data_IF_625968986567
#
_entry.id   IF_625968986567
#
_cell.length_a   1.000
_cell.length_b   1.000
_cell.length_c   1.000
_cell.angle_alpha   90.00
_cell.angle_beta   90.00
_cell.angle_gamma   90.00
#
_symmetry.space_group_name_H-M   'P 1'
#
loop_
_entity.id
_entity.type
_entity.pdbx_description
1 polymer ?
#
# COMPACT_ATOMS: atom_id res chain seq x y z
N UNK A 1 -8.48 12.39 8.50
CA UNK A 1 -8.03 10.61 8.75
C UNK A 1 -8.39 10.07 7.34
N UNK A 2 -7.65 10.24 6.53
CA UNK A 2 -7.87 9.44 5.32
C UNK A 2 -8.94 7.95 5.47
N UNK A 3 -9.64 8.14 4.20
CA UNK A 3 -11.07 7.72 4.11
C UNK A 3 -10.33 5.38 4.10
N UNK A 4 -8.96 5.03 3.79
CA UNK A 4 -8.21 3.73 3.27
C UNK A 4 -7.27 3.69 4.49
N UNK A 5 -7.03 4.78 4.96
CA UNK A 5 -6.71 4.40 6.25
C UNK A 5 -7.33 4.11 7.77
N UNK A 6 -8.62 5.01 7.49
CA UNK A 6 -9.56 4.67 8.01
C UNK A 6 -10.35 2.64 8.26
N UNK A 7 -10.24 2.43 7.09
CA UNK A 7 -10.37 0.83 6.54
C UNK A 7 -9.48 0.17 7.09
N UNK A 8 -8.22 0.09 7.27
CA UNK A 8 -7.10 -0.25 7.66
C UNK A 8 -7.35 -0.51 9.47
N UNK A 9 -7.76 0.57 9.93
CA UNK A 9 -7.48 0.91 11.33
C UNK A 9 -8.72 -0.22 11.73
N UNK A 10 -10.01 -0.31 10.86
CA UNK A 10 -10.94 -1.08 11.13
C UNK A 10 -10.42 -2.83 11.02
N UNK A 11 -9.98 -3.25 9.97
CA UNK A 11 -9.44 -4.18 10.06
C UNK A 11 -8.44 -4.54 10.97
N UNK A 12 -7.67 -3.42 11.29
CA UNK A 12 -6.93 -4.54 12.82
C UNK A 12 -7.93 -4.35 13.90
N UNK A 13 -9.13 -3.72 14.14
CA UNK A 13 -9.39 -3.78 15.28
C UNK A 13 -10.28 -5.14 15.32
N UNK A 14 -10.73 -5.69 14.00
CA UNK A 14 -11.73 -6.33 14.06
C UNK A 14 -10.58 -8.04 14.32
N UNK A 15 -8.99 -7.47 13.73
CA UNK A 15 -8.63 -8.98 13.95
C UNK A 15 -7.64 -8.87 15.53
N UNK A 16 -7.70 -7.27 16.14
CA UNK A 16 -6.72 -7.69 17.26
C UNK A 16 -5.21 -7.29 16.95
N UNK A 17 -4.69 -6.88 15.69
CA UNK A 17 -3.85 -5.93 15.17
C UNK A 17 -3.43 -4.82 16.09
N UNK A 18 -1.66 -4.84 16.24
CA UNK A 18 -1.54 -3.87 17.02
C UNK A 18 -1.69 -2.58 16.51
N UNK A 19 -2.71 -1.41 17.12
CA UNK A 19 -2.46 -0.52 16.67
C UNK A 19 -2.56 0.84 18.07
N UNK A 20 -1.66 1.98 18.38
CA UNK A 20 -2.53 2.83 18.61
C UNK A 20 -3.50 3.97 18.51
N UNK A 21 -4.18 4.31 19.78
CA UNK A 21 -5.43 5.43 19.59
C UNK A 21 -5.04 6.66 18.45
N UNK A 22 -5.79 7.05 18.00
CA UNK A 22 -5.94 7.92 16.69
C UNK A 22 -5.18 9.45 17.48
N UNK A 23 -4.10 9.95 16.94
CA UNK A 23 -3.76 11.16 17.52
C UNK A 23 -2.52 10.86 18.42
N UNK A 24 -2.05 9.69 18.77
CA UNK A 24 -1.26 9.02 19.94
C UNK A 24 0.17 9.25 19.62
N UNK A 25 0.90 9.60 18.05
CA UNK A 25 2.31 9.37 17.42
C UNK A 25 3.18 8.81 18.13
N UNK A 26 2.55 7.40 18.04
CA UNK A 26 3.87 6.47 18.86
C UNK A 26 4.68 6.43 18.15
N UNK A 27 5.77 5.88 18.95
CA UNK A 27 7.08 5.44 17.84
C UNK A 27 6.73 4.08 17.51
N UNK A 28 7.04 3.27 16.46
CA UNK A 28 7.58 2.04 16.30
C UNK A 28 8.90 1.26 16.85
N UNK A 29 8.40 0.12 17.31
CA UNK A 29 9.94 -0.96 17.88
C UNK A 29 10.14 -1.26 16.74
N UNK A 30 11.73 -1.50 16.94
CA UNK A 30 12.96 -1.93 15.92
C UNK A 30 12.26 -3.22 15.63
N UNK A 31 11.45 -4.14 15.83
CA UNK A 31 10.85 -5.64 15.91
C UNK A 31 9.78 -4.81 14.69
N UNK A 32 8.45 -3.89 15.05
CA UNK A 32 7.54 -3.87 14.55
C UNK A 32 8.20 -2.89 13.03
N UNK A 33 9.34 -2.43 13.14
CA UNK A 33 9.92 -1.62 11.87
C UNK A 33 10.46 -2.95 11.10
N UNK A 34 11.07 -3.88 11.38
CA UNK A 34 11.22 -4.97 10.64
C UNK A 34 10.57 -5.74 10.26
N UNK A 35 9.51 -6.27 10.67
CA UNK A 35 8.22 -6.60 10.37
C UNK A 35 7.47 -6.00 9.55
N UNK A 36 7.52 -4.82 9.67
CA UNK A 36 7.13 -4.22 8.21
C UNK A 36 7.41 -4.03 7.17
N UNK A 37 8.76 -3.86 7.19
CA UNK A 37 9.82 -3.88 6.07
C UNK A 37 9.83 -5.34 4.93
N UNK A 38 9.37 -6.33 6.10
CA UNK A 38 9.28 -7.67 5.61
C UNK A 38 8.15 -7.89 4.94
N UNK A 39 6.95 -7.59 4.88
CA UNK A 39 5.81 -7.41 4.38
C UNK A 39 5.91 -6.21 3.20
N UNK A 40 6.25 -4.72 3.21
CA UNK A 40 6.48 -4.23 2.16
C UNK A 40 7.37 -4.77 0.96
N UNK A 41 8.60 -5.60 1.63
CA UNK A 41 9.33 -6.04 0.39
C UNK A 41 8.62 -6.97 -0.51
N UNK A 42 7.88 -8.44 0.90
CA UNK A 42 7.28 -9.19 0.10
C UNK A 42 5.74 -8.66 -1.15
N UNK A 43 5.13 -7.78 -0.76
CA UNK A 43 4.16 -7.36 -1.77
C UNK A 43 4.37 -6.12 -3.05
N UNK A 44 5.99 -5.37 -2.58
CA UNK A 44 6.88 -5.09 -3.60
C UNK A 44 7.28 -6.17 -4.36
N UNK A 45 7.78 -6.96 -4.19
CA UNK A 45 8.35 -8.72 -5.13
C UNK A 45 7.48 -9.03 -5.93
N UNK A 46 5.93 -8.91 -5.47
CA UNK A 46 4.43 -9.18 -6.04
C UNK A 46 4.38 -8.30 -7.01
N UNK A 47 4.38 -7.52 -6.85
CA UNK A 47 4.25 -5.79 -8.13
C UNK A 47 5.41 -6.13 -9.08
N UNK A 48 6.52 -6.25 -8.51
CA UNK A 48 7.69 -6.61 -9.61
C UNK A 48 7.51 -7.62 -10.82
N UNK A 49 7.33 -8.83 -10.23
CA UNK A 49 6.52 -10.01 -10.93
C UNK A 49 5.69 -10.08 -11.92
N UNK A 50 4.74 -9.18 -10.87
CA UNK A 50 3.50 -8.43 -12.27
C UNK A 50 3.66 -8.00 -13.30
N UNK A 51 4.38 -7.15 -12.97
CA UNK A 51 4.82 -5.66 -14.24
C UNK A 51 5.48 -6.66 -14.97
N UNK A 52 6.99 -7.72 -14.32
CA UNK A 52 7.57 -8.13 -15.57
C UNK A 52 6.42 -9.49 -16.25
N UNK A 53 5.85 -9.90 -15.63
CA UNK A 53 5.04 -10.83 -16.40
C UNK A 53 4.13 -9.64 -17.37
N UNK A 54 3.56 -8.39 -16.98
CA UNK A 54 2.61 -7.62 -17.83
C UNK A 54 0.95 -8.06 -17.21
N UNK A 55 0.47 -8.77 -16.66
CA UNK A 55 -0.43 -8.60 -15.34
C UNK A 55 -0.80 -7.59 -14.94
N UNK A 56 -1.91 -6.83 -15.72
CA UNK A 56 -2.36 -5.13 -15.22
C UNK A 56 -3.25 -5.71 -13.84
N UNK A 57 -3.72 -6.80 -13.61
CA UNK A 57 -4.89 -6.88 -12.56
C UNK A 57 -3.89 -7.33 -11.23
N UNK A 58 -2.66 -8.33 -11.65
CA UNK A 58 -2.05 -8.49 -10.39
C UNK A 58 -1.05 -7.28 -10.04
N UNK A 59 -0.76 -6.30 -11.05
CA UNK A 59 -0.18 -5.27 -10.60
C UNK A 59 -0.86 -3.89 -10.14
N UNK A 60 -2.18 -4.39 -10.33
CA UNK A 60 -3.25 -3.39 -9.33
C UNK A 60 -3.52 -4.10 -7.82
N UNK A 61 -3.59 -5.42 -7.86
CA UNK A 61 -3.74 -6.54 -6.57
C UNK A 61 -2.39 -5.74 -5.84
N UNK A 62 -1.68 -6.04 -6.26
CA UNK A 62 -0.05 -5.86 -5.47
C UNK A 62 0.17 -4.63 -5.23
N UNK A 63 -0.05 -3.58 -6.03
CA UNK A 63 0.18 -1.93 -5.59
C UNK A 63 -1.17 -1.64 -4.22
N UNK A 64 -2.23 -2.45 -4.59
CA UNK A 64 -3.11 -2.06 -3.44
C UNK A 64 -2.89 -2.73 -2.37
N UNK A 65 -2.35 -3.79 -2.28
CA UNK A 65 -1.96 -4.51 -1.30
C UNK A 65 -0.56 -3.97 -0.36
N UNK A 66 0.58 -3.08 -1.32
CA UNK A 66 1.46 -2.70 -1.09
C UNK A 66 1.12 -1.22 -0.17
N UNK A 67 0.32 -0.57 -0.47
CA UNK A 67 -0.85 0.52 -0.02
C UNK A 67 -1.54 0.37 1.21
N UNK A 68 -2.09 -0.93 1.29
CA UNK A 68 -2.69 -1.44 2.74
C UNK A 68 -1.21 -1.49 3.50
N UNK A 69 -0.37 -2.78 3.31
CA UNK A 69 0.97 -2.40 4.24
C UNK A 69 1.25 -1.45 5.09
N UNK A 70 1.85 -0.43 4.00
CA UNK A 70 1.79 1.25 4.56
C UNK A 70 1.41 1.51 5.44
N UNK A 71 0.06 1.67 5.43
CA UNK A 71 -0.78 2.15 5.92
C UNK A 71 -1.42 1.60 7.37
N UNK A 72 -1.12 0.02 7.16
CA UNK A 72 -0.87 -0.63 8.46
C UNK A 72 0.32 -0.40 9.74
N UNK A 73 1.64 0.52 8.95
CA UNK A 73 2.33 1.19 9.77
C UNK A 73 1.69 2.21 9.96
N UNK A 74 1.29 3.24 9.72
CA UNK A 74 0.51 4.03 9.46
C UNK A 74 -0.15 4.46 11.11
N UNK A 75 -1.43 3.40 10.93
CA UNK A 75 -2.26 2.82 12.08
C UNK A 75 -1.67 2.48 12.93
N UNK A 76 -0.58 2.03 13.08
CA UNK A 76 0.16 1.56 13.74
C UNK A 76 0.73 2.58 14.89
N UNK A 77 1.17 3.72 14.98
CA UNK A 77 2.04 4.68 14.95
C UNK A 77 0.44 5.31 15.65
N UNK A 78 -1.03 5.20 14.96
CA UNK A 78 -1.82 6.23 15.47
C UNK A 78 -1.63 8.07 14.57
N UNK A 79 -0.69 7.89 13.65
CA UNK A 79 -0.96 8.88 13.05
C UNK A 79 -2.11 8.80 11.60
N UNK A 80 -1.83 10.34 10.98
CA UNK A 80 -2.56 10.29 9.98
C UNK A 80 -1.78 10.39 8.47
N UNK A 81 -2.61 10.04 7.57
CA UNK A 81 -1.54 10.00 6.00
C UNK A 81 -0.93 11.47 5.79
N UNK A 82 0.36 11.07 5.24
CA UNK A 82 0.74 12.88 5.32
C UNK A 82 0.77 12.71 3.80
N UNK A 83 0.26 13.50 3.05
CA UNK A 83 -0.22 13.72 1.45
C UNK A 83 1.56 14.13 0.98
N UNK A 84 1.88 13.66 0.03
CA UNK A 84 3.44 13.99 -0.39
C UNK A 84 3.32 14.00 -2.17
N UNK A 85 3.47 14.68 -2.56
CA UNK A 85 3.55 15.00 -4.25
C UNK A 85 4.61 14.29 -4.76
N UNK A 86 3.72 12.86 -5.62
CA UNK A 86 4.64 12.24 -6.42
C UNK A 86 5.49 12.74 -7.84
N UNK A 87 6.69 13.11 -7.45
CA UNK A 87 7.15 13.41 -8.64
C UNK A 87 7.71 12.17 -9.29
N UNK A 88 7.17 11.46 -9.84
CA UNK A 88 7.34 10.73 -11.32
C UNK A 88 6.58 11.19 -12.55
N UNK A 89 7.62 11.14 -13.45
CA UNK A 89 7.04 11.20 -14.64
C UNK A 89 7.00 9.94 -15.41
N UNK A 90 5.36 10.13 -16.18
CA UNK A 90 5.83 8.78 -16.80
C UNK A 90 6.70 8.66 -18.66
N UNK A 91 7.93 8.30 -17.90
CA UNK A 91 9.03 8.14 -19.01
C UNK A 91 8.25 7.08 -20.31
N UNK A 92 7.92 5.77 -19.94
CA UNK A 92 7.26 4.59 -20.78
C UNK A 92 8.09 3.21 -20.18
N UNK A 93 9.00 3.88 -19.24
CA UNK A 93 9.84 2.65 -18.79
C UNK A 93 9.37 2.13 -17.31
N UNK A 94 8.94 0.45 -17.47
CA UNK A 94 8.57 -0.15 -16.31
C UNK A 94 9.84 -0.37 -15.59
N UNK A 95 11.18 0.02 -15.52
CA UNK A 95 12.17 0.13 -14.17
C UNK A 95 12.26 1.34 -13.58
N UNK A 96 11.50 2.53 -14.47
CA UNK A 96 11.32 3.36 -13.45
C UNK A 96 10.34 3.76 -12.40
N UNK A 97 9.18 2.57 -12.49
CA UNK A 97 8.28 1.88 -11.85
C UNK A 97 8.85 1.41 -10.70
N UNK A 98 9.56 0.57 -11.23
CA UNK A 98 10.44 -0.67 -9.77
C UNK A 98 11.42 0.15 -9.25
N UNK A 99 12.03 1.26 -9.88
CA UNK A 99 13.13 2.05 -9.45
C UNK A 99 12.61 3.17 -8.34
N UNK A 100 10.90 3.47 -8.35
CA UNK A 100 10.45 4.42 -7.59
C UNK A 100 10.02 3.61 -6.42
N UNK A 101 8.95 2.19 -6.81
CA UNK A 101 8.85 1.44 -5.89
C UNK A 101 9.67 1.12 -4.73
N UNK A 102 11.26 0.58 -5.01
CA UNK A 102 11.89 -0.18 -4.37
C UNK A 102 12.43 0.85 -3.61
N UNK A 103 12.53 2.23 -4.05
CA UNK A 103 13.72 3.55 -2.94
C UNK A 103 12.65 3.77 -2.07
N UNK A 104 11.19 4.20 -2.54
CA UNK A 104 10.26 4.29 -1.43
C UNK A 104 10.21 2.94 -0.02
N UNK A 105 9.84 2.21 -0.35
CA UNK A 105 9.86 0.86 0.31
C UNK A 105 11.36 0.88 1.35
N UNK A 106 12.31 1.19 0.59
CA UNK A 106 13.56 1.23 1.29
C UNK A 106 13.86 1.65 2.36
N UNK A 107 13.34 3.42 2.14
CA UNK A 107 13.02 4.16 3.17
C UNK A 107 11.93 4.23 4.22
N UNK A 108 11.34 3.21 4.47
CA UNK A 108 10.44 2.77 5.69
C UNK A 108 11.69 1.70 6.30
N UNK A 109 12.62 1.83 6.41
CA UNK A 109 13.36 0.97 7.33
C UNK A 109 13.55 2.01 8.81
N UNK A 110 13.27 3.54 8.13
CA UNK A 110 13.29 4.96 9.00
C UNK A 110 12.26 4.49 10.34
N UNK A 111 11.06 3.32 9.74
CA UNK A 111 9.96 3.43 10.58
C UNK A 111 9.26 4.96 10.54
N UNK A 112 9.09 5.60 10.01
CA UNK A 112 8.75 7.17 9.69
C UNK A 112 6.99 7.00 9.18
N UNK A 113 6.44 7.76 9.66
CA UNK A 113 5.15 7.82 8.85
C UNK A 113 4.69 8.30 7.69
N UNK A 114 6.04 9.76 7.37
CA UNK A 114 6.07 10.28 6.29
C UNK A 114 6.87 9.19 5.32
N UNK A 115 7.39 8.13 5.35
CA UNK A 115 8.00 7.27 4.42
C UNK A 115 6.99 6.02 4.19
N UNK A 116 6.41 5.83 5.02
CA UNK A 116 5.20 4.94 5.35
C UNK A 116 4.07 5.86 4.12
N UNK A 117 3.50 7.07 4.17
CA UNK A 117 2.66 7.85 3.19
C UNK A 117 3.25 7.81 2.05
N UNK A 118 4.66 8.26 1.73
CA UNK A 118 5.10 8.15 0.57
C UNK A 118 4.87 6.58 -0.11
N UNK A 119 5.32 5.81 -0.06
CA UNK A 119 4.73 4.43 -0.45
C UNK A 119 3.27 4.74 -0.73
N UNK A 120 2.21 4.89 0.02
CA UNK A 120 1.28 4.64 -0.10
C UNK A 120 0.38 6.18 -1.65
N UNK A 121 1.46 7.08 -0.96
CA UNK A 121 0.67 8.37 -2.22
C UNK A 121 1.27 7.94 -3.49
N UNK A 122 2.36 7.20 -3.80
CA UNK A 122 3.02 6.66 -5.06
C UNK A 122 2.32 5.41 -5.50
N UNK A 123 1.97 4.25 -4.18
CA UNK A 123 0.79 3.39 -4.92
C UNK A 123 -0.41 4.09 -5.80
N UNK A 124 -1.19 4.66 -4.75
CA UNK A 124 -2.14 5.69 -5.20
C UNK A 124 -2.08 6.44 -6.95
N UNK A 125 -0.65 7.00 -6.63
CA UNK A 125 -0.44 7.85 -7.99
C UNK A 125 -0.06 6.39 -9.42
N UNK A 126 0.41 5.80 -9.12
CA UNK A 126 0.91 4.47 -9.97
C UNK A 126 -0.24 3.85 -9.94
N UNK A 127 -1.12 3.68 -9.42
CA UNK A 127 -2.59 3.16 -9.95
C UNK A 127 -3.68 3.55 -10.90
N UNK A 128 -3.53 5.38 -10.74
CA UNK A 128 -4.50 6.32 -11.39
C UNK A 128 -3.50 6.46 -12.98
N UNK A 129 -2.32 6.76 -12.83
CA UNK A 129 -1.55 7.34 -13.97
C UNK A 129 -0.73 6.21 -15.00
N UNK A 130 -0.47 4.75 -14.30
CA UNK A 130 0.61 4.24 -14.96
C UNK A 130 -0.76 2.48 -15.66
N UNK A 131 -1.36 2.53 -14.69
CA UNK A 131 -2.46 1.04 -14.15
C UNK A 131 -3.44 1.98 -14.92
N UNK A 132 -4.04 3.13 -14.90
CA UNK A 132 -5.30 3.32 -15.66
C UNK A 132 -6.41 3.04 -14.71
N UNK A 133 -6.80 3.10 -13.46
CA UNK A 133 -7.48 2.49 -12.53
C UNK A 133 -8.14 3.16 -11.38
N UNK A 134 -9.28 2.67 -11.38
CA UNK A 134 -9.97 3.28 -10.00
C UNK A 134 -9.32 2.94 -8.48
N UNK A 135 -8.71 3.11 -7.84
CA UNK A 135 -7.44 2.88 -6.68
C UNK A 135 -8.90 2.59 -5.22
N UNK A 136 -9.97 3.71 -5.27
CA UNK A 136 -10.56 3.66 -4.78
C UNK A 136 -11.36 2.42 -4.44
N UNK A 137 -12.25 1.78 -5.22
CA UNK A 137 -12.60 0.95 -5.52
C UNK A 137 -12.09 -0.50 -5.59
N UNK A 138 -10.82 -0.25 -5.87
CA UNK A 138 -9.80 -1.78 -5.99
C UNK A 138 -9.38 -1.99 -5.02
N UNK A 139 -9.13 -0.78 -3.88
CA UNK A 139 -8.40 -0.90 -2.36
C UNK A 139 -9.95 -1.60 -1.30
N UNK A 140 -10.95 -0.97 -1.90
CA UNK A 140 -12.39 -1.50 -0.96
C UNK A 140 -12.62 -3.02 -1.34
N UNK A 141 -12.44 -3.27 -2.39
CA UNK A 141 -12.75 -4.49 -2.84
C UNK A 141 -11.51 -5.80 -1.92
N UNK A 142 -10.20 -5.11 -2.06
CA UNK A 142 -9.39 -5.96 -1.52
C UNK A 142 -9.85 -5.98 0.36
N UNK A 143 -9.96 -4.35 0.79
CA UNK A 143 -10.36 -4.70 2.22
C UNK A 143 -11.41 -5.62 2.78
N UNK A 144 -12.69 -5.73 1.75
CA UNK A 144 -13.39 -6.56 2.15
C UNK A 144 -13.32 -8.14 1.72
N UNK A 145 -12.82 -8.44 0.81
CA UNK A 145 -12.00 -9.74 0.76
C UNK A 145 -11.19 -10.36 1.86
N UNK A 146 -10.10 -9.14 2.48
CA UNK A 146 -9.46 -9.48 3.63
C UNK A 146 -10.29 -9.66 4.80
N UNK A 147 -11.36 -8.85 4.84
CA UNK A 147 -12.44 -9.20 6.20
C UNK A 147 -12.93 -10.67 5.83
N UNK A 148 -13.58 -11.11 4.92
CA UNK A 148 -14.12 -12.20 4.73
C UNK A 148 -13.62 -13.95 4.51
N UNK A 149 -11.99 -13.60 4.36
CA UNK A 149 -11.76 -14.42 4.58
C UNK A 149 -11.21 -15.47 3.20
N UNK A 150 -12.21 -15.26 2.43
CA UNK A 150 -11.97 -16.47 1.15
C UNK A 150 -10.00 -16.89 1.22
N UNK A 151 -9.96 -18.17 0.52
CA UNK A 151 -8.98 -18.22 0.60
C UNK A 151 -8.46 -17.67 -1.04
N UNK A 152 -9.17 -16.80 -2.24
CA UNK A 152 -8.53 -15.93 -3.27
C UNK A 152 -8.78 -14.89 -3.39
N UNK A 153 -7.37 -14.52 -3.90
CA UNK A 153 -7.88 -12.96 -4.12
C UNK A 153 -8.63 -12.70 -5.15
N UNK A 154 -9.84 -10.96 -4.79
CA UNK A 154 -10.78 -10.69 -5.39
C UNK A 154 -9.87 -10.64 -6.92
N UNK A 155 -11.01 -10.70 -7.83
CA UNK A 155 -10.50 -9.81 -9.61
C UNK A 155 -10.69 -8.63 -9.62
N UNK A 156 -10.07 -7.93 -10.18
CA UNK A 156 -9.69 -6.20 -10.00
C UNK A 156 -10.32 -5.84 -11.87
N UNK A 157 -10.40 -7.11 -12.45
CA UNK A 157 -11.07 -6.57 -13.65
C UNK A 157 -11.81 -5.46 -14.15
N UNK A 158 -12.74 -5.00 -12.94
CA UNK A 158 -13.97 -3.91 -12.89
C UNK A 158 -13.46 -2.59 -12.49
N UNK A 159 -12.12 -2.61 -12.04
CA UNK A 159 -11.24 -1.51 -11.36
C UNK A 159 -10.44 -0.57 -12.60
N UNK A 160 -9.90 -1.21 -13.48
CA UNK A 160 -9.11 -1.39 -14.85
C UNK A 160 -10.70 -0.29 -15.47
N UNK A 161 -9.79 1.17 -16.05
CA UNK A 161 -10.54 1.83 -16.75
C UNK A 161 -10.23 1.17 -18.19
N UNK A 162 -11.14 1.32 -19.26
CA UNK A 162 -11.03 1.00 -20.71
C UNK A 162 -9.86 2.28 -21.44
#
# INVERSE_FOLDING_TARGET
MNKHLKLVREFHDTFSFPQAEHGANMRLSDMDVIFRQALLMDEGSAVLKAIKAGEMVEILAGLINLAYCALGAVAMRGDDVIDHQVTWRHDGFVVSVMRALSDKIHNCSSGSTDDYSAVYCLCVHLTRSFINADFDKAFQMIHQNKLSKPAKAPDLSECLYE
#
